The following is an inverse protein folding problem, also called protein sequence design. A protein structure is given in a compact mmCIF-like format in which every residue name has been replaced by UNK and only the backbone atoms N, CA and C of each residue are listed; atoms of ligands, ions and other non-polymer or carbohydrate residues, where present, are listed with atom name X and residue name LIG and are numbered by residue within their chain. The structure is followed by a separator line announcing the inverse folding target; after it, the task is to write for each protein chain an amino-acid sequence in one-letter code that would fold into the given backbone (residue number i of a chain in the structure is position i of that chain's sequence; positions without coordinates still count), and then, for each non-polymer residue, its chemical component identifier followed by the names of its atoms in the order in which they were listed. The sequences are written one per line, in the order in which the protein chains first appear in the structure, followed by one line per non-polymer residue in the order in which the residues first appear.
data_IF_833135593751
#
_entry.id   IF_833135593751
#
_cell.length_a   1.000
_cell.length_b   1.000
_cell.length_c   1.000
_cell.angle_alpha   90.00
_cell.angle_beta   90.00
_cell.angle_gamma   90.00
#
_symmetry.space_group_name_H-M   'P 1'
#
loop_
_entity.id
_entity.type
_entity.pdbx_description
1 polymer ?
#
# COMPACT_ATOMS: atom_id res chain seq x y z
N UNK A 1 -14.37 -0.23 -4.76
CA UNK A 1 -13.18 0.04 -5.31
C UNK A 1 -12.78 1.49 -4.40
N UNK A 2 -11.85 1.71 -3.60
CA UNK A 2 -11.15 2.85 -2.89
C UNK A 2 -9.97 3.44 -3.63
N UNK A 3 -9.87 4.65 -3.78
CA UNK A 3 -8.48 5.02 -4.42
C UNK A 3 -7.74 5.52 -3.54
N UNK A 4 -6.23 5.78 -3.23
CA UNK A 4 -5.21 6.57 -2.32
C UNK A 4 -4.24 7.35 -3.36
N UNK A 5 -4.04 8.55 -3.17
CA UNK A 5 -2.58 9.08 -3.86
C UNK A 5 -2.08 9.85 -2.73
N UNK A 6 -0.42 8.91 -2.78
CA UNK A 6 0.63 9.55 -1.89
C UNK A 6 1.59 9.99 -2.63
N UNK A 7 2.18 11.00 -2.14
CA UNK A 7 3.67 11.76 -2.19
C UNK A 7 4.32 11.05 -1.53
N UNK A 8 5.75 11.13 -1.87
CA UNK A 8 6.83 10.55 -1.16
C UNK A 8 8.01 11.47 -1.62
N UNK A 9 8.35 12.01 -0.57
CA UNK A 9 9.84 12.78 -0.67
C UNK A 9 10.98 12.01 -0.79
N UNK A 10 11.97 12.09 -1.83
CA UNK A 10 13.35 11.76 -2.30
C UNK A 10 14.12 12.11 -1.45
N UNK A 11 14.37 12.79 -0.40
CA UNK A 11 15.33 13.27 0.23
C UNK A 11 16.06 12.02 1.03
N UNK A 12 17.62 12.30 0.65
CA UNK A 12 19.08 11.42 1.01
C UNK A 12 18.83 10.50 2.51
N UNK A 13 18.20 9.37 2.56
CA UNK A 13 18.35 8.24 3.79
C UNK A 13 19.70 8.49 4.33
N UNK A 14 19.91 9.61 4.84
CA UNK A 14 21.25 9.57 5.49
C UNK A 14 20.79 10.31 7.01
N UNK A 15 21.11 8.79 7.68
CA UNK A 15 21.14 8.91 9.30
C UNK A 15 19.67 9.01 9.83
N UNK A 16 19.33 7.26 9.70
CA UNK A 16 17.82 7.72 10.60
C UNK A 16 17.51 6.25 11.33
N UNK A 17 17.14 6.24 12.34
CA UNK A 17 16.57 5.10 12.95
C UNK A 17 15.55 4.67 12.25
N UNK A 18 15.01 3.94 12.23
CA UNK A 18 13.84 3.17 11.53
C UNK A 18 12.71 3.28 12.52
N UNK A 19 12.07 4.24 12.42
CA UNK A 19 11.16 4.33 13.21
C UNK A 19 9.82 3.62 13.26
N UNK A 20 9.42 2.20 13.69
CA UNK A 20 8.60 0.92 13.26
C UNK A 20 8.62 0.48 11.81
N UNK A 21 8.20 -0.67 11.83
CA UNK A 21 8.45 -1.30 10.21
C UNK A 21 6.73 -1.02 9.81
N UNK A 22 6.93 -1.50 8.93
CA UNK A 22 5.25 -1.04 8.01
C UNK A 22 4.38 -2.14 8.83
N UNK A 23 3.15 -2.28 8.68
CA UNK A 23 2.34 -3.13 8.92
C UNK A 23 2.72 -4.59 8.42
N UNK A 24 2.57 -5.60 8.96
CA UNK A 24 1.93 -7.01 8.58
C UNK A 24 0.99 -7.42 7.95
N UNK A 25 1.06 -8.52 7.32
CA UNK A 25 -0.54 -9.56 6.82
C UNK A 25 -1.09 -9.82 8.40
N UNK A 26 -0.52 -9.88 9.12
CA UNK A 26 -0.76 -10.73 10.51
C UNK A 26 -1.71 -8.89 11.40
N UNK A 27 -0.72 -8.67 11.47
CA UNK A 27 -1.14 -7.51 11.96
C UNK A 27 -2.26 -6.65 11.24
N UNK A 28 -2.68 -6.79 10.02
CA UNK A 28 -3.58 -6.77 9.16
C UNK A 28 -5.14 -7.35 9.72
N UNK A 29 -4.71 -8.44 9.60
CA UNK A 29 -6.18 -9.21 10.29
C UNK A 29 -6.25 -9.53 11.43
N UNK A 30 -5.22 -8.80 12.17
CA UNK A 30 -5.80 -8.62 13.70
C UNK A 30 -6.34 -7.18 13.62
N UNK A 31 -6.77 -6.28 12.87
CA UNK A 31 -7.46 -4.90 12.88
C UNK A 31 -8.45 -5.19 12.17
N UNK A 32 -8.71 -6.07 11.37
CA UNK A 32 -9.92 -6.24 10.80
C UNK A 32 -11.29 -7.19 11.66
N UNK A 33 -10.83 -8.04 12.07
CA UNK A 33 -11.15 -8.61 13.25
C UNK A 33 -11.65 -8.08 15.06
N UNK A 34 -11.09 -7.17 14.98
CA UNK A 34 -11.03 -6.27 16.66
C UNK A 34 -11.81 -5.69 16.30
N UNK A 35 -13.18 -5.57 17.37
CA UNK A 35 -13.98 -4.46 17.25
C UNK A 35 -13.85 -3.48 18.05
N UNK A 36 -12.70 -2.85 18.14
CA UNK A 36 -12.34 -1.36 18.96
C UNK A 36 -11.30 -1.17 18.26
N UNK A 37 -11.09 -2.14 16.94
CA UNK A 37 -10.06 -1.19 15.45
C UNK A 37 -11.17 -0.64 15.18
N UNK A 38 -10.07 0.68 14.26
CA UNK A 38 -10.81 2.11 13.50
C UNK A 38 -11.09 0.91 12.18
N UNK A 39 -10.68 -0.33 12.08
CA UNK A 39 -10.89 -0.61 10.57
C UNK A 39 -11.65 -2.28 10.88
N UNK A 40 -12.58 -2.20 11.86
CA UNK A 40 -13.64 -3.19 12.00
C UNK A 40 -14.47 -3.62 11.18
N UNK A 41 -14.74 -4.79 10.08
CA UNK A 41 -15.24 -4.99 9.21
C UNK A 41 -14.95 -4.56 7.83
N UNK A 42 -14.46 -3.83 7.44
CA UNK A 42 -13.24 -3.00 6.54
C UNK A 42 -12.46 -4.38 6.12
N UNK A 43 -11.99 -4.33 4.27
CA UNK A 43 -11.55 -5.40 3.64
C UNK A 43 -9.93 -4.85 4.13
N UNK A 44 -8.64 -6.35 3.87
CA UNK A 44 -7.65 -6.15 4.04
C UNK A 44 -7.20 -5.25 3.20
N UNK A 45 -7.40 -5.23 2.20
CA UNK A 45 -6.98 -4.32 0.99
C UNK A 45 -7.04 -2.93 1.37
N UNK A 46 -8.14 -2.14 1.75
CA UNK A 46 -8.59 -1.08 2.50
C UNK A 46 -7.48 -1.01 3.57
N UNK A 47 -7.58 -1.39 4.37
CA UNK A 47 -6.82 -1.33 5.52
C UNK A 47 -5.53 -1.12 5.50
N UNK A 48 -4.87 -1.98 4.78
CA UNK A 48 -3.48 -1.41 4.35
C UNK A 48 -2.98 0.04 3.41
N UNK A 49 -3.88 -0.14 2.45
CA UNK A 49 -3.83 1.13 1.86
C UNK A 49 -3.81 2.65 2.75
N UNK A 50 -5.34 2.58 3.72
CA UNK A 50 -5.16 3.11 5.01
C UNK A 50 -4.10 3.53 5.67
N UNK A 51 -3.29 2.30 5.87
CA UNK A 51 -2.16 2.49 7.23
C UNK A 51 -0.81 2.83 5.87
N UNK A 52 -0.89 2.59 4.80
CA UNK A 52 0.48 3.06 4.24
C UNK A 52 0.14 4.44 3.98
N UNK A 53 -1.25 5.31 3.84
CA UNK A 53 -1.29 6.76 3.52
C UNK A 53 -0.35 7.21 4.91
N UNK A 54 -1.21 6.91 6.00
CA UNK A 54 -0.70 7.07 7.65
C UNK A 54 0.97 6.74 7.67
N UNK A 55 1.03 5.54 7.47
CA UNK A 55 2.56 5.84 7.12
C UNK A 55 3.58 6.59 6.90
N UNK A 56 3.21 6.51 5.71
CA UNK A 56 3.90 7.89 4.07
C UNK A 56 3.77 9.36 5.14
N UNK A 57 2.67 9.63 6.09
CA UNK A 57 2.84 11.31 6.85
C UNK A 57 3.82 11.62 7.48
N UNK A 58 4.57 9.59 7.96
CA UNK A 58 5.16 9.91 9.22
C UNK A 58 6.80 9.24 9.00
N UNK A 59 6.64 8.81 8.23
CA UNK A 59 7.85 7.94 7.95
C UNK A 59 8.37 8.15 6.27
N UNK A 60 9.48 7.54 6.12
CA UNK A 60 10.14 7.74 4.69
C UNK A 60 10.50 6.18 4.34
N UNK A 61 10.14 5.65 3.44
CA UNK A 61 10.21 4.43 2.99
C UNK A 61 9.90 4.11 1.68
N UNK A 62 10.41 3.00 0.77
CA UNK A 62 10.67 2.36 -0.39
C UNK A 62 9.56 1.50 -0.22
N UNK A 63 8.30 1.83 -1.26
CA UNK A 63 7.61 0.86 -1.32
C UNK A 63 7.72 -0.22 -1.67
N UNK A 64 9.09 -0.31 -2.17
CA UNK A 64 9.12 -2.08 -3.06
C UNK A 64 9.50 -2.76 -1.86
N UNK A 65 10.04 -2.20 -0.83
CA UNK A 65 10.84 -3.39 0.17
C UNK A 65 9.56 -3.45 1.22
N UNK A 66 8.47 -2.36 1.27
CA UNK A 66 6.84 -2.87 2.02
C UNK A 66 6.11 -3.85 1.32
N UNK A 67 6.28 -3.83 0.02
CA UNK A 67 5.52 -4.62 -0.42
C UNK A 67 5.79 -6.11 -0.51
N UNK A 68 7.18 -6.16 -0.69
CA UNK A 68 8.11 -7.44 -0.37
C UNK A 68 7.23 -8.27 0.54
N UNK A 69 6.58 -7.93 1.78
CA UNK A 69 6.01 -8.57 2.80
C UNK A 69 4.69 -9.23 2.51
N UNK A 70 4.34 -8.78 1.62
CA UNK A 70 3.19 -9.59 0.85
C UNK A 70 2.92 -10.27 -0.27
N UNK A 71 2.48 -11.35 -0.31
CA UNK A 71 1.91 -12.01 -1.08
C UNK A 71 1.49 -10.66 -2.37
N UNK A 72 2.13 -10.99 -3.74
CA UNK A 72 2.32 -9.92 -4.77
C UNK A 72 2.66 -10.06 -6.14
N UNK A 73 2.02 -9.84 -6.69
CA UNK A 73 2.64 -9.85 -8.17
C UNK A 73 2.69 -8.25 -9.17
N UNK A 74 3.96 -9.11 -9.93
CA UNK A 74 4.44 -7.41 -10.82
C UNK A 74 2.94 -7.86 -12.26
N UNK A 75 2.36 -6.56 -12.44
CA UNK A 75 1.62 -6.47 -13.73
C UNK A 75 2.37 -5.99 -14.54
N UNK A 76 2.73 -5.37 -14.58
CA UNK A 76 3.85 -4.14 -15.22
C UNK A 76 4.99 -3.35 -14.67
N UNK A 77 5.87 -2.47 -15.20
CA UNK A 77 6.75 -2.03 -14.76
C UNK A 77 6.83 -1.28 -13.52
N UNK A 78 5.42 -0.19 -13.19
CA UNK A 78 5.42 0.18 -12.56
C UNK A 78 3.87 -0.26 -11.55
N UNK A 79 3.31 -1.12 -12.06
CA UNK A 79 2.05 -1.87 -11.22
C UNK A 79 2.23 -3.02 -10.84
N UNK A 80 2.13 -3.28 -9.31
CA UNK A 80 2.21 -3.98 -8.26
C UNK A 80 0.85 -4.83 -7.99
N UNK A 81 0.22 -6.29 -7.87
CA UNK A 81 -0.86 -6.37 -7.24
C UNK A 81 -0.60 -7.12 -5.70
N UNK A 82 -1.60 -6.66 -5.07
CA UNK A 82 -1.13 -7.04 -3.92
C UNK A 82 -2.06 -8.07 -3.61
N UNK A 83 -2.18 -9.83 -2.71
CA UNK A 83 -2.99 -10.21 -2.67
C UNK A 83 -3.66 -10.68 -0.94
N UNK A 84 -4.29 -10.77 -0.55
CA UNK A 84 -4.76 -10.47 0.76
C UNK A 84 -5.53 -12.04 0.91
N UNK A 85 -5.93 -12.56 2.13
CA UNK A 85 -6.14 -13.10 2.59
C UNK A 85 -7.95 -13.62 3.08
N UNK A 86 -8.48 -12.04 2.93
CA UNK A 86 -10.05 -12.22 2.59
C UNK A 86 -10.01 -11.83 0.88
N UNK A 87 -9.39 -12.18 0.19
CA UNK A 87 -9.90 -12.37 -1.43
C UNK A 87 -10.06 -10.72 -1.63
N UNK A 88 -9.85 -9.58 -1.03
CA UNK A 88 -9.80 -8.43 -1.63
C UNK A 88 -8.24 -8.16 -1.97
N UNK A 89 -8.12 -7.41 -2.93
CA UNK A 89 -7.13 -7.08 -3.84
C UNK A 89 -6.42 -5.48 -3.56
N UNK A 90 -5.12 -5.38 -3.58
CA UNK A 90 -4.82 -3.78 -3.70
C UNK A 90 -4.00 -3.62 -4.88
N UNK A 91 -4.22 -2.55 -5.96
CA UNK A 91 -3.05 -2.27 -6.81
C UNK A 91 -2.69 -1.06 -6.75
N UNK A 92 -1.15 -1.15 -6.98
CA UNK A 92 -0.40 -0.02 -6.67
C UNK A 92 0.66 0.31 -8.44
N UNK A 93 0.11 1.76 -8.39
CA UNK A 93 1.06 1.94 -9.48
C UNK A 93 2.27 3.28 -8.88
N UNK A 94 3.31 3.81 -9.03
CA UNK A 94 4.25 3.97 -8.67
C UNK A 94 4.17 5.08 -10.21
N UNK A 95 4.36 6.12 -9.38
CA UNK A 95 4.70 7.65 -10.66
C UNK A 95 5.74 8.08 -10.70
N UNK A 96 6.51 8.34 -11.54
CA UNK A 96 7.94 8.93 -11.42
C UNK A 96 7.41 10.04 -12.07
N UNK A 97 7.30 11.08 -10.55
CA UNK A 97 6.96 12.44 -10.92
C UNK A 97 8.49 13.04 -11.44
N UNK A 98 8.06 14.22 -12.14
CA UNK A 98 9.17 15.06 -12.88
C UNK A 98 10.23 15.74 -12.03
N UNK A 99 9.56 15.92 -11.13
CA UNK A 99 10.44 16.65 -9.69
C UNK A 99 11.47 15.81 -9.45
N UNK A 100 12.62 16.11 -9.73
CA UNK A 100 13.24 15.08 -8.86
C UNK A 100 14.03 14.64 -7.67
N UNK A 101 12.87 15.53 -6.76
CA UNK A 101 12.59 15.16 -5.34
C UNK A 101 11.45 14.47 -4.99
N UNK A 102 10.31 13.64 -5.99
CA UNK A 102 9.25 12.81 -4.77
C UNK A 102 9.43 12.11 -6.12
N UNK A 103 8.38 10.91 -5.26
CA UNK A 103 7.78 10.28 -5.75
C UNK A 103 6.40 9.91 -6.27
N UNK A 104 5.27 9.36 -6.79
CA UNK A 104 4.02 9.22 -6.49
C UNK A 104 3.86 8.07 -6.35
N UNK A 105 2.48 7.52 -5.64
CA UNK A 105 1.90 6.34 -5.81
C UNK A 105 0.27 6.18 -5.38
N UNK A 106 -0.34 5.59 -6.27
CA UNK A 106 -1.47 5.71 -6.52
C UNK A 106 -1.63 4.21 -5.93
N UNK A 107 -3.18 3.92 -5.56
CA UNK A 107 -3.27 2.61 -4.85
C UNK A 107 -4.96 2.21 -4.86
N UNK A 108 -5.16 1.25 -5.44
CA UNK A 108 -6.66 1.07 -5.95
C UNK A 108 -6.90 -0.35 -5.42
N UNK A 109 -7.87 -0.16 -4.59
CA UNK A 109 -8.79 -1.43 -3.45
C UNK A 109 -9.86 -1.67 -4.05
N UNK A 110 -9.76 -3.28 -4.37
CA UNK A 110 -10.93 -3.73 -4.42
C UNK A 110 -11.58 -4.95 -3.39
N UNK A 111 -12.69 -4.77 -3.49
CA UNK A 111 -12.88 -6.12 -2.15
C UNK A 111 -13.17 -7.82 -2.81
N UNK A 112 -13.04 -7.52 -3.75
CA UNK A 112 -12.84 -8.83 -4.49
C UNK A 112 -11.66 -8.88 -5.58
N UNK A 113 -11.45 -9.84 -6.40
CA UNK A 113 -10.57 -10.53 -7.06
C UNK A 113 -11.08 -9.78 -9.15
N UNK A 114 -10.49 -8.77 -9.28
CA UNK A 114 -11.61 -8.63 -10.63
C UNK A 114 -10.71 -9.28 -11.66
N UNK A 115 -11.46 -9.24 -12.63
CA UNK A 115 -11.14 -9.97 -14.43
C UNK A 115 -10.32 -8.49 -15.26
N UNK A 116 -10.05 -7.45 -14.61
CA UNK A 116 -9.90 -6.36 -15.61
C UNK A 116 -8.56 -6.31 -15.88
N UNK A 117 -7.82 -6.22 -17.26
CA UNK A 117 -6.73 -5.47 -17.45
C UNK A 117 -6.35 -4.34 -17.32
N UNK A 118 -6.94 -3.41 -16.72
CA UNK A 118 -6.90 -1.88 -17.14
C UNK A 118 -7.50 -1.34 -15.68
N UNK A 119 -6.79 -1.86 -14.73
CA UNK A 119 -6.86 -1.45 -13.46
C UNK A 119 -6.91 0.46 -13.14
N UNK A 120 -5.57 0.55 -13.84
CA UNK A 120 -5.53 2.57 -14.09
C UNK A 120 -5.91 2.83 -15.02
N UNK A 121 -6.88 2.30 -16.00
CA UNK A 121 -6.96 3.00 -17.66
C UNK A 121 -7.50 4.41 -17.40
#
# INVERSE_FOLDING_TARGET
MTCFKIRLSKQPLKGRTMNKPFITQAQLALYKYQPSSKYYGKTMAYTFASELLDYSKVNKFIIHEEIQCFLNRRISNNIWKIYFSDESVAYIKILELQDDYSRGIEIKTFDFNPNVGDVFG
#
